data_IF_397220784328
#
_entry.id   IF_397220784328
#
_cell.length_a   1.000
_cell.length_b   1.000
_cell.length_c   1.000
_cell.angle_alpha   90.00
_cell.angle_beta   90.00
_cell.angle_gamma   90.00
#
_symmetry.space_group_name_H-M   'P 1'
#
loop_
_entity.id
_entity.type
_entity.pdbx_description
1 polymer ?
#
# COMPACT_ATOMS: atom_id res chain seq x y z
N UNK A 1 -2.19 3.70 8.76
CA UNK A 1 -3.17 2.95 8.56
C UNK A 1 -3.45 1.45 8.32
N UNK A 2 -3.17 1.10 9.53
CA UNK A 2 -3.58 -0.31 9.50
C UNK A 2 -5.22 -0.82 9.56
N UNK A 3 -5.42 -0.29 10.54
CA UNK A 3 -6.84 -0.63 10.54
C UNK A 3 -7.65 -0.63 9.09
N UNK A 4 -7.93 0.61 8.62
CA UNK A 4 -8.50 0.95 7.57
C UNK A 4 -7.82 0.06 6.29
N UNK A 5 -6.70 -0.09 6.42
CA UNK A 5 -5.77 -0.96 5.08
C UNK A 5 -7.00 -2.41 5.20
N UNK A 6 -6.48 -2.93 6.35
CA UNK A 6 -7.01 -4.62 6.98
C UNK A 6 -8.74 -4.46 6.21
N UNK A 7 -9.38 -3.57 6.87
CA UNK A 7 -10.83 -3.63 6.29
C UNK A 7 -11.20 -3.25 4.48
N UNK A 8 -10.06 -2.36 4.35
CA UNK A 8 -9.82 -1.86 2.48
C UNK A 8 -9.52 -3.35 1.97
N UNK A 9 -9.12 -4.09 2.21
CA UNK A 9 -8.85 -5.39 1.37
C UNK A 9 -10.14 -6.47 0.93
N UNK A 10 -11.11 -6.49 2.18
CA UNK A 10 -12.28 -7.44 2.11
C UNK A 10 -13.37 -6.69 0.76
N UNK A 11 -13.26 -4.93 0.79
CA UNK A 11 -14.03 -4.36 0.43
C UNK A 11 -13.88 -4.44 -1.08
N UNK A 12 -12.35 -4.00 -1.54
CA UNK A 12 -11.77 -3.68 -2.77
C UNK A 12 -11.68 -5.40 -3.21
N UNK A 13 -11.20 -6.06 -2.51
CA UNK A 13 -11.81 -7.82 -2.96
C UNK A 13 -13.02 -8.05 -3.68
N UNK A 14 -14.08 -7.92 -2.87
CA UNK A 14 -15.33 -7.99 -3.32
C UNK A 14 -15.56 -6.77 -4.67
N UNK A 15 -15.45 -5.73 -4.37
CA UNK A 15 -15.62 -5.18 -5.71
C UNK A 15 -14.94 -5.21 -6.81
N UNK A 16 -13.48 -5.87 -6.79
CA UNK A 16 -13.28 -6.40 -7.76
C UNK A 16 -13.54 -7.57 -8.39
N UNK A 17 -13.81 -8.49 -7.78
CA UNK A 17 -14.63 -9.86 -7.80
C UNK A 17 -16.09 -9.46 -8.84
N UNK A 18 -16.89 -8.72 -8.53
CA UNK A 18 -17.95 -7.91 -9.01
C UNK A 18 -17.86 -7.33 -10.28
N UNK A 19 -16.65 -6.31 -10.26
CA UNK A 19 -16.68 -5.99 -11.52
C UNK A 19 -16.27 -6.94 -12.71
N UNK A 20 -15.19 -8.24 -12.29
CA UNK A 20 -14.93 -9.19 -13.18
C UNK A 20 -15.74 -9.65 -13.91
N UNK A 21 -16.77 -10.30 -12.59
CA UNK A 21 -17.96 -11.02 -13.36
C UNK A 21 -19.06 -10.64 -13.42
N UNK A 22 -19.52 -9.43 -13.47
CA UNK A 22 -20.60 -8.78 -13.57
C UNK A 22 -20.44 -7.35 -14.73
N UNK A 23 -19.47 -7.24 -15.46
CA UNK A 23 -18.77 -5.65 -15.90
C UNK A 23 -18.03 -6.37 -17.17
N UNK A 24 -16.72 -6.56 -17.01
CA UNK A 24 -15.38 -7.24 -17.24
C UNK A 24 -16.15 -8.46 -18.03
N UNK A 25 -15.77 -9.44 -17.67
CA UNK A 25 -16.10 -10.86 -18.26
C UNK A 25 -17.76 -10.91 -18.94
N UNK A 26 -18.43 -10.29 -18.93
CA UNK A 26 -19.70 -10.66 -20.32
C UNK A 26 -19.63 -9.46 -21.20
N UNK A 27 -18.23 -8.37 -21.18
CA UNK A 27 -17.79 -7.81 -22.47
C UNK A 27 -16.79 -8.45 -22.81
N UNK A 28 -16.18 -9.16 -22.57
CA UNK A 28 -15.50 -10.09 -23.23
C UNK A 28 -15.90 -11.05 -24.01
N UNK A 29 -16.93 -11.54 -23.75
CA UNK A 29 -17.05 -13.26 -23.93
C UNK A 29 -16.86 -14.53 -24.00
N UNK A 30 -17.30 -15.22 -25.20
CA UNK A 30 -16.11 -16.46 -24.75
C UNK A 30 -15.08 -16.27 -25.78
N UNK A 31 -13.86 -16.51 -24.75
CA UNK A 31 -12.51 -17.33 -25.44
C UNK A 31 -12.70 -17.97 -26.37
N UNK A 32 -12.00 -17.39 -27.70
CA UNK A 32 -11.66 -18.45 -29.00
C UNK A 32 -10.22 -18.20 -29.22
N UNK A 33 -9.63 -19.43 -29.64
CA UNK A 33 -8.24 -19.53 -29.98
C UNK A 33 -7.52 -18.96 -30.72
N UNK A 34 -8.47 -18.33 -31.91
CA UNK A 34 -8.34 -18.02 -33.22
C UNK A 34 -7.94 -16.08 -32.67
N UNK A 35 -8.60 -16.11 -31.53
CA UNK A 35 -7.83 -14.65 -31.44
C UNK A 35 -6.22 -14.31 -30.69
N UNK A 36 -6.29 -15.87 -30.20
CA UNK A 36 -4.79 -15.72 -29.36
C UNK A 36 -3.15 -15.36 -30.16
N UNK A 37 -2.27 -14.64 -30.04
CA UNK A 37 -1.31 -14.13 -30.57
C UNK A 37 -0.36 -15.28 -31.13
N UNK A 38 -0.51 -16.43 -29.97
CA UNK A 38 0.48 -17.38 -29.42
C UNK A 38 0.18 -18.85 -29.09
N UNK A 39 0.24 -19.67 -29.56
CA UNK A 39 -0.04 -21.00 -28.91
C UNK A 39 -0.21 -20.81 -27.48
N UNK A 40 -1.40 -20.77 -26.59
CA UNK A 40 -0.95 -20.63 -25.08
C UNK A 40 -0.68 -22.43 -24.61
N UNK A 41 -1.08 -23.06 -24.81
CA UNK A 41 -0.74 -24.38 -24.51
C UNK A 41 -1.43 -24.41 -23.58
N UNK A 42 -1.85 -26.00 -22.53
CA UNK A 42 -2.58 -26.45 -21.20
C UNK A 42 -1.49 -25.62 -20.68
N UNK A 43 -2.51 -24.34 -20.05
CA UNK A 43 -2.07 -23.71 -18.62
C UNK A 43 -2.63 -24.60 -17.82
N UNK A 44 -1.27 -25.22 -17.29
CA UNK A 44 -1.61 -25.77 -15.87
C UNK A 44 -1.24 -24.79 -14.53
N UNK A 45 -1.94 -24.84 -13.63
CA UNK A 45 -0.99 -24.42 -12.58
C UNK A 45 -0.91 -25.68 -11.80
N UNK A 46 0.69 -25.46 -11.59
CA UNK A 46 1.20 -26.86 -11.24
C UNK A 46 1.17 -26.67 -9.83
N UNK A 47 0.88 -28.01 -9.32
CA UNK A 47 0.20 -28.39 -7.92
C UNK A 47 2.07 -27.92 -6.85
N UNK A 48 2.32 -26.99 -5.94
CA UNK A 48 3.10 -27.34 -4.92
C UNK A 48 3.42 -28.44 -5.20
N UNK A 49 5.16 -28.69 -4.84
CA UNK A 49 5.90 -29.90 -4.98
C UNK A 49 5.95 -30.67 -3.52
N UNK A 50 6.08 -31.73 -3.23
CA UNK A 50 5.64 -32.23 -1.42
C UNK A 50 7.10 -31.66 -0.76
N UNK A 51 8.16 -31.16 -1.61
CA UNK A 51 8.75 -30.38 -1.49
C UNK A 51 8.87 -28.94 -0.50
N UNK A 52 8.10 -28.39 -1.53
CA UNK A 52 7.54 -26.98 -1.38
C UNK A 52 6.47 -26.77 -0.47
N UNK A 53 5.74 -27.92 -0.21
CA UNK A 53 4.18 -28.07 0.81
C UNK A 53 5.14 -28.28 2.25
N UNK A 54 6.78 -29.46 2.39
CA UNK A 54 7.39 -29.01 3.47
C UNK A 54 7.63 -28.00 3.72
N UNK A 55 8.26 -27.38 2.94
CA UNK A 55 8.77 -25.97 3.47
C UNK A 55 7.88 -25.26 3.82
N UNK A 56 6.91 -25.03 3.17
CA UNK A 56 5.96 -24.11 3.72
C UNK A 56 5.18 -24.72 4.95
N UNK A 57 5.23 -25.61 5.18
CA UNK A 57 4.78 -26.02 6.74
C UNK A 57 5.88 -25.64 7.80
N UNK A 58 7.34 -25.70 7.15
CA UNK A 58 8.46 -25.33 7.94
C UNK A 58 8.27 -24.07 8.28
N UNK A 59 8.18 -23.06 7.50
CA UNK A 59 7.55 -21.66 7.42
C UNK A 59 6.61 -21.19 7.89
N UNK A 60 5.62 -21.88 7.71
CA UNK A 60 4.38 -21.44 8.53
C UNK A 60 4.74 -21.99 10.76
N UNK A 61 5.01 -22.54 10.76
CA UNK A 61 5.83 -22.92 11.98
C UNK A 61 7.04 -21.87 12.69
N UNK A 62 7.62 -21.48 11.79
CA UNK A 62 8.82 -20.40 11.93
C UNK A 62 7.84 -19.16 12.63
N UNK A 63 6.79 -18.52 11.55
CA UNK A 63 5.86 -17.67 11.43
C UNK A 63 5.06 -17.38 13.10
N UNK A 64 5.05 -18.99 13.27
CA UNK A 64 3.86 -18.96 14.63
C UNK A 64 4.60 -18.87 15.76
N UNK A 65 5.74 -19.03 15.55
CA UNK A 65 6.87 -18.95 16.63
C UNK A 65 7.50 -17.43 17.15
N UNK A 66 7.67 -17.27 15.88
CA UNK A 66 8.13 -15.28 15.69
C UNK A 66 6.80 -14.78 16.46
N UNK A 67 5.57 -14.80 15.92
CA UNK A 67 4.95 -14.29 16.55
C UNK A 67 4.57 -14.70 17.91
N UNK A 68 4.34 -16.11 18.25
CA UNK A 68 4.25 -16.07 19.56
C UNK A 68 5.51 -15.47 20.70
N UNK A 69 6.90 -15.46 20.18
CA UNK A 69 7.59 -14.57 20.72
C UNK A 69 7.09 -13.26 20.93
N UNK A 70 6.72 -12.26 19.74
CA UNK A 70 6.70 -11.07 19.96
C UNK A 70 5.02 -11.15 20.60
N UNK A 71 4.05 -12.10 20.60
CA UNK A 71 3.24 -11.65 21.31
C UNK A 71 3.29 -11.64 22.87
N UNK A 72 4.32 -12.67 23.48
CA UNK A 72 4.91 -12.56 24.85
C UNK A 72 5.42 -11.50 25.53
N UNK A 73 6.12 -10.30 24.74
CA UNK A 73 6.69 -9.44 24.35
C UNK A 73 5.93 -8.05 24.91
N UNK A 74 4.14 -8.61 24.34
CA UNK A 74 3.19 -7.52 24.63
C UNK A 74 1.98 -7.82 25.75
N UNK A 75 2.04 -8.47 25.97
CA UNK A 75 1.16 -9.47 26.80
C UNK A 75 1.01 -8.71 28.34
N UNK A 76 0.25 -7.72 28.64
CA UNK A 76 -0.11 -6.92 30.07
C UNK A 76 -0.25 -8.08 31.49
N UNK A 77 0.40 -7.58 32.23
CA UNK A 77 -0.16 -7.68 33.79
C UNK A 77 0.32 -9.50 33.72
N UNK A 78 1.22 -9.82 33.19
CA UNK A 78 2.06 -11.15 33.68
C UNK A 78 3.00 -10.92 34.54
N UNK A 79 3.45 -11.13 35.46
CA UNK A 79 4.68 -11.42 36.28
C UNK A 79 5.81 -12.39 36.09
N UNK A 80 6.09 -11.96 34.90
CA UNK A 80 7.32 -13.45 34.59
C UNK A 80 8.27 -12.67 33.74
N UNK A 81 9.48 -13.18 33.86
CA UNK A 81 10.46 -12.76 33.44
C UNK A 81 10.64 -12.39 31.66
N UNK A 82 10.25 -11.83 30.94
CA UNK A 82 10.12 -11.53 29.77
C UNK A 82 9.03 -11.22 28.84
N UNK A 83 7.85 -11.05 29.67
CA UNK A 83 6.80 -10.61 29.37
C UNK A 83 6.00 -9.18 29.33
N UNK A 84 5.32 -8.46 28.61
CA UNK A 84 5.24 -7.37 28.85
C UNK A 84 6.23 -6.47 28.26
N UNK A 85 7.55 -6.82 27.73
CA UNK A 85 8.92 -6.23 28.08
C UNK A 85 8.81 -5.04 26.94
N UNK A 86 8.26 -4.98 26.03
CA UNK A 86 7.84 -4.12 24.64
C UNK A 86 6.80 -3.19 24.84
N UNK A 87 5.97 -3.55 26.38
CA UNK A 87 5.11 -2.07 26.39
C UNK A 87 5.63 -1.19 26.79
N UNK A 88 4.68 -0.04 26.69
CA UNK A 88 4.88 1.61 27.55
C UNK A 88 5.68 1.12 28.53
N UNK A 89 6.88 1.67 28.82
CA UNK A 89 7.31 1.87 30.32
C UNK A 89 6.41 2.85 31.62
N UNK A 90 6.13 3.89 31.15
CA UNK A 90 5.26 4.53 31.98
C UNK A 90 3.50 3.98 32.00
N UNK A 91 2.93 4.06 30.81
CA UNK A 91 1.47 2.92 31.15
C UNK A 91 1.46 2.18 31.53
N UNK A 92 2.76 0.97 30.72
CA UNK A 92 1.73 -0.25 30.35
C UNK A 92 1.31 -0.67 29.19
N UNK A 93 0.68 0.25 28.61
CA UNK A 93 -0.05 0.21 27.11
C UNK A 93 0.88 -0.55 26.00
N UNK A 94 -0.16 -0.58 24.73
CA UNK A 94 0.82 -0.87 23.73
C UNK A 94 0.56 0.05 23.16
N UNK A 95 0.03 1.00 22.95
CA UNK A 95 0.16 2.57 22.71
C UNK A 95 1.32 3.20 23.50
N UNK A 96 2.13 4.00 22.15
CA UNK A 96 3.29 4.49 22.46
C UNK A 96 4.56 3.44 22.75
N UNK A 97 4.61 2.20 22.71
CA UNK A 97 5.38 1.04 23.17
C UNK A 97 6.16 1.33 22.53
N UNK A 98 7.93 0.91 22.49
CA UNK A 98 8.59 0.33 21.81
C UNK A 98 8.31 -0.53 20.86
N UNK A 99 7.03 -1.38 21.17
CA UNK A 99 6.60 -2.98 20.14
C UNK A 99 6.33 -1.45 18.72
N UNK A 100 5.20 -0.84 19.04
CA UNK A 100 4.58 0.05 17.85
C UNK A 100 5.68 0.82 16.95
N UNK A 101 6.46 2.08 18.04
CA UNK A 101 7.37 2.17 17.83
C UNK A 101 8.74 1.64 16.72
N UNK A 102 8.44 -0.30 16.95
CA UNK A 102 9.96 -0.99 16.30
C UNK A 102 8.92 -1.22 15.36
N UNK A 103 7.80 -1.82 14.77
CA UNK A 103 7.02 -2.68 14.70
C UNK A 103 7.54 -2.96 12.83
N UNK A 104 7.91 -2.03 12.19
CA UNK A 104 8.57 -2.41 10.99
C UNK A 104 9.91 -3.30 11.17
N UNK A 105 10.59 -3.09 11.84
CA UNK A 105 11.76 -4.25 12.45
C UNK A 105 11.32 -5.43 12.78
N UNK A 106 10.69 -5.47 13.54
CA UNK A 106 9.71 -6.72 13.47
C UNK A 106 8.80 -7.51 12.51
N UNK A 107 8.56 -6.89 11.49
CA UNK A 107 7.85 -7.50 10.28
C UNK A 107 9.08 -7.72 9.41
N UNK A 108 10.26 -6.82 9.13
CA UNK A 108 11.45 -7.64 8.70
C UNK A 108 12.17 -9.26 8.86
N UNK A 109 12.43 -8.94 10.62
CA UNK A 109 12.64 -10.01 11.26
C UNK A 109 11.78 -11.33 10.97
N UNK A 110 10.38 -11.02 10.94
CA UNK A 110 9.34 -11.97 10.85
C UNK A 110 9.54 -12.60 9.39
N UNK A 111 9.58 -11.61 8.62
CA UNK A 111 9.72 -12.02 7.07
C UNK A 111 10.66 -12.51 6.37
N UNK A 112 12.09 -11.92 7.01
CA UNK A 112 13.62 -12.58 6.91
C UNK A 112 13.38 -13.84 7.47
N UNK A 113 13.10 -14.01 8.32
CA UNK A 113 13.22 -15.47 9.36
C UNK A 113 12.11 -16.73 8.58
N UNK A 114 11.25 -16.45 8.32
CA UNK A 114 10.47 -17.24 8.08
C UNK A 114 11.06 -17.67 6.41
N UNK A 115 10.81 -16.45 5.66
CA UNK A 115 11.60 -16.82 4.04
C UNK A 115 13.00 -17.46 4.25
N UNK A 116 14.03 -17.15 4.79
CA UNK A 116 15.33 -17.90 5.21
C UNK A 116 14.62 -19.62 5.26
N UNK A 117 13.88 -19.83 6.67
CA UNK A 117 13.57 -21.11 6.49
C UNK A 117 12.82 -22.21 5.30
N UNK A 118 11.66 -21.44 4.48
CA UNK A 118 11.46 -21.59 3.54
C UNK A 118 12.58 -21.79 2.75
N UNK A 119 13.32 -21.10 2.03
CA UNK A 119 14.48 -21.42 1.29
C UNK A 119 15.58 -22.37 1.31
N UNK A 120 15.66 -22.47 2.42
CA UNK A 120 16.20 -23.48 3.50
C UNK A 120 15.53 -24.80 3.36
N UNK A 121 14.91 -25.01 3.22
CA UNK A 121 14.02 -26.67 3.38
C UNK A 121 13.49 -27.04 1.93
N UNK A 122 13.14 -25.93 0.74
CA UNK A 122 12.88 -25.79 -0.14
C UNK A 122 14.11 -26.24 -1.56
N UNK A 123 15.20 -25.94 -0.81
CA UNK A 123 16.46 -25.81 -1.26
C UNK A 123 17.15 -24.72 -1.91
N UNK A 124 16.16 -23.60 -2.07
CA UNK A 124 16.61 -22.62 -3.05
C UNK A 124 17.36 -21.58 -2.34
N UNK A 125 17.95 -21.75 -1.17
CA UNK A 125 18.91 -21.24 -0.43
C UNK A 125 19.64 -22.57 0.63
N UNK A 126 20.67 -21.99 0.30
CA UNK A 126 22.09 -23.65 0.68
C UNK A 126 22.38 -22.80 2.00
N UNK A 127 23.04 -21.71 1.72
CA UNK A 127 24.42 -20.96 2.87
C UNK A 127 23.95 -19.33 3.13
N UNK A 128 24.64 -18.82 3.97
CA UNK A 128 24.57 -17.59 3.97
C UNK A 128 24.75 -16.92 3.22
N UNK A 129 25.68 -17.46 2.35
CA UNK A 129 26.04 -16.33 0.97
C UNK A 129 24.64 -16.11 0.24
N UNK A 130 23.99 -16.97 -0.11
CA UNK A 130 22.46 -17.04 -0.74
C UNK A 130 21.76 -15.81 -0.18
N UNK A 131 21.76 -15.94 1.33
CA UNK A 131 20.81 -15.08 2.04
C UNK A 131 21.49 -13.49 1.58
N UNK A 132 22.37 -13.15 1.51
CA UNK A 132 23.36 -11.73 1.33
C UNK A 132 23.00 -11.69 0.08
N UNK A 133 23.27 -12.42 -1.70
CA UNK A 133 23.10 -12.21 -2.46
C UNK A 133 21.69 -12.09 -2.94
N UNK A 134 20.32 -12.08 -2.20
CA UNK A 134 19.34 -11.77 -2.37
C UNK A 134 18.81 -10.72 -1.69
N UNK A 135 19.53 -10.45 -0.43
CA UNK A 135 19.75 -9.27 -0.17
C UNK A 135 20.07 -7.94 -0.73
N UNK A 136 21.21 -8.47 -0.85
CA UNK A 136 21.91 -7.10 -2.31
C UNK A 136 20.96 -7.23 -3.62
N UNK A 137 20.75 -8.21 -4.22
CA UNK A 137 19.91 -8.27 -5.48
C UNK A 137 18.18 -7.00 -5.08
N UNK A 138 17.97 -7.16 -3.89
CA UNK A 138 16.49 -6.87 -3.34
C UNK A 138 17.06 -4.74 -3.20
N UNK A 139 18.40 -4.83 -2.61
CA UNK A 139 18.03 -3.14 -2.56
C UNK A 139 18.74 -2.66 -3.50
N UNK A 140 19.59 -3.67 -4.82
CA UNK A 140 19.62 -2.89 -6.15
C UNK A 140 18.54 -2.35 -6.69
N UNK A 141 17.91 -3.22 -6.31
CA UNK A 141 15.88 -2.90 -7.24
C UNK A 141 15.85 -1.57 -6.93
N UNK A 142 16.14 -0.98 -5.18
CA UNK A 142 15.92 0.08 -5.01
C UNK A 142 16.67 1.21 -5.47
N UNK A 143 17.34 0.90 -6.59
CA UNK A 143 18.56 2.50 -6.50
C UNK A 143 17.66 3.65 -7.28
N UNK A 144 17.08 3.65 -8.04
CA UNK A 144 15.51 4.40 -8.61
C UNK A 144 15.23 5.72 -7.25
N UNK A 145 14.73 4.39 -6.56
CA UNK A 145 14.00 5.03 -5.00
C UNK A 145 14.72 5.65 -4.35
N UNK A 146 16.48 5.51 -4.28
CA UNK A 146 17.08 5.78 -2.66
C UNK A 146 17.65 7.00 -3.76
N UNK A 147 17.61 7.01 -5.26
CA UNK A 147 17.69 8.74 -5.78
C UNK A 147 16.97 9.49 -5.56
N UNK A 148 15.37 9.10 -5.76
CA UNK A 148 14.64 10.12 -6.01
C UNK A 148 14.42 10.57 -4.54
N UNK A 149 14.66 9.69 -3.42
CA UNK A 149 14.74 10.10 -1.76
C UNK A 149 15.60 10.93 -1.51
N UNK A 150 16.68 11.04 -2.21
CA UNK A 150 17.84 11.91 -2.08
C UNK A 150 17.68 12.93 -2.30
N UNK A 151 16.47 13.47 -3.75
CA UNK A 151 16.44 14.65 -3.88
C UNK A 151 15.41 15.43 -3.33
N UNK A 152 14.40 14.39 -3.23
CA UNK A 152 13.24 14.85 -2.22
C UNK A 152 13.64 15.55 -0.89
N UNK A 153 14.03 14.85 -0.03
CA UNK A 153 14.61 15.02 1.55
C UNK A 153 15.52 16.37 0.86
N UNK A 154 16.45 16.94 -0.10
CA UNK A 154 17.08 17.93 -0.51
C UNK A 154 15.93 19.14 -0.33
N UNK A 155 14.42 18.74 -1.08
CA UNK A 155 13.70 19.96 -1.67
C UNK A 155 12.89 19.87 -0.14
N UNK A 156 12.31 18.63 0.79
CA UNK A 156 12.22 18.97 1.58
C UNK A 156 12.55 20.00 2.66
N UNK A 157 14.01 19.42 2.95
CA UNK A 157 15.16 20.59 3.56
C UNK A 157 14.76 22.24 2.86
N UNK A 158 14.87 22.10 2.03
CA UNK A 158 15.06 23.59 1.33
C UNK A 158 13.62 24.23 1.60
N UNK A 159 12.85 23.68 1.23
CA UNK A 159 11.22 23.90 0.85
C UNK A 159 10.60 24.29 2.44
N UNK A 160 11.13 23.58 3.89
CA UNK A 160 11.54 24.14 5.14
C UNK A 160 12.27 25.22 5.44
N UNK A 161 13.54 25.21 5.28
CA UNK A 161 14.81 26.19 5.34
C UNK A 161 14.01 27.76 4.19
N UNK A 162 13.34 27.79 3.70
CA UNK A 162 13.17 29.14 2.91
C UNK A 162 11.68 29.46 3.25
N UNK A 163 10.97 28.43 4.12
CA UNK A 163 9.59 28.79 4.89
C UNK A 163 8.16 28.64 3.50
N UNK A 164 8.85 28.38 2.36
CA UNK A 164 7.78 28.43 1.46
C UNK A 164 6.88 27.32 1.93
N UNK A 165 6.98 25.92 2.72
CA UNK A 165 6.08 25.44 2.79
C UNK A 165 5.21 26.06 3.74
N UNK A 166 5.93 26.55 4.89
CA UNK A 166 5.08 27.12 6.14
C UNK A 166 4.29 28.47 5.50
N UNK A 167 4.69 29.28 4.61
CA UNK A 167 3.80 30.16 3.42
C UNK A 167 2.76 29.31 2.73
N UNK A 168 3.04 28.76 2.04
CA UNK A 168 1.96 27.50 1.12
C UNK A 168 1.00 26.89 2.07
N UNK A 169 1.69 26.51 2.86
CA UNK A 169 0.55 25.84 4.11
C UNK A 169 -0.79 26.80 4.83
N UNK A 170 -0.15 27.70 5.33
CA UNK A 170 -1.11 28.74 5.87
C UNK A 170 -1.53 29.45 4.18
N UNK A 171 -1.38 29.77 3.09
CA UNK A 171 -2.43 30.85 2.26
C UNK A 171 -3.02 29.25 1.73
N UNK A 172 -3.03 28.33 1.62
CA UNK A 172 -3.36 27.32 1.12
C UNK A 172 -4.67 26.70 2.11
N UNK A 173 -4.39 26.71 3.50
CA UNK A 173 -5.69 26.92 4.79
C UNK A 173 -6.28 27.75 4.20
N UNK A 174 -5.83 29.03 4.63
CA UNK A 174 -6.87 30.19 4.42
C UNK A 174 -7.64 30.11 3.09
N UNK A 175 -6.98 29.69 2.31
CA UNK A 175 -7.91 29.58 0.13
C UNK A 175 -9.44 28.33 0.69
N UNK A 176 -9.34 27.17 1.35
CA UNK A 176 -9.50 26.19 1.59
C UNK A 176 -10.78 26.94 2.65
N UNK A 177 -10.61 27.39 3.49
CA UNK A 177 -11.17 28.03 4.42
C UNK A 177 -12.20 28.98 4.07
N UNK A 178 -11.83 29.53 3.19
CA UNK A 178 -12.12 30.83 2.24
C UNK A 178 -12.99 30.10 1.41
N UNK A 179 -13.31 29.24 0.65
CA UNK A 179 -14.01 28.36 0.00
C UNK A 179 -14.98 27.49 0.71
N UNK A 180 -15.04 27.50 1.90
CA UNK A 180 -15.53 26.90 2.82
C UNK A 180 -15.26 25.13 2.61
N UNK A 181 -14.50 24.96 2.26
CA UNK A 181 -13.73 23.41 2.34
C UNK A 181 -13.04 23.29 3.63
N UNK A 182 -13.06 23.45 4.57
CA UNK A 182 -12.76 23.06 6.11
C UNK A 182 -13.06 22.04 6.77
N UNK A 183 -13.94 21.17 5.97
CA UNK A 183 -14.53 20.37 6.52
C UNK A 183 -14.21 18.88 5.74
N UNK A 184 -14.61 17.73 6.15
CA UNK A 184 -14.50 16.39 5.50
C UNK A 184 -14.38 15.99 3.91
N UNK A 185 -15.40 16.65 3.47
CA UNK A 185 -15.46 17.49 1.73
C UNK A 185 -14.41 17.14 0.94
N UNK A 186 -13.16 18.17 1.31
CA UNK A 186 -11.74 18.30 0.82
C UNK A 186 -11.18 17.09 0.60
N UNK A 187 -11.54 16.08 1.10
CA UNK A 187 -10.84 14.71 1.05
C UNK A 187 -11.32 13.92 -0.40
N UNK A 188 -12.42 14.41 -0.62
CA UNK A 188 -12.82 13.95 -2.09
C UNK A 188 -12.36 15.04 -2.85
N UNK A 189 -12.06 16.02 -3.11
CA UNK A 189 -10.68 17.14 -3.89
C UNK A 189 -9.61 16.29 -3.87
N UNK A 190 -9.18 16.08 -2.76
CA UNK A 190 -7.93 15.56 -2.66
C UNK A 190 -7.25 14.00 -3.22
N UNK A 191 -8.18 13.27 -2.88
CA UNK A 191 -8.40 12.09 -3.74
C UNK A 191 -8.20 11.94 -4.97
N UNK A 192 -9.26 12.97 -5.55
CA UNK A 192 -9.48 13.03 -6.91
C UNK A 192 -8.13 13.93 -7.53
N UNK A 193 -7.48 14.62 -7.26
CA UNK A 193 -6.36 15.20 -7.15
C UNK A 193 -5.00 14.46 -7.60
N UNK A 194 -5.27 13.48 -6.12
CA UNK A 194 -4.38 12.19 -6.15
C UNK A 194 -4.28 11.25 -7.36
N UNK A 195 -5.68 10.72 -7.72
CA UNK A 195 -5.86 9.94 -8.86
C UNK A 195 -5.01 10.70 -10.08
N UNK A 196 -5.83 11.72 -10.14
CA UNK A 196 -5.03 12.60 -11.53
C UNK A 196 -3.63 12.74 -11.77
N UNK A 197 -2.96 13.15 -10.27
CA UNK A 197 -1.43 13.14 -10.53
C UNK A 197 -0.70 11.64 -10.61
N UNK A 198 -1.40 10.53 -10.25
CA UNK A 198 -0.52 9.56 -10.46
C UNK A 198 -1.23 9.05 -12.20
N UNK A 199 -1.59 9.53 -12.82
CA UNK A 199 -1.84 9.01 -14.26
C UNK A 199 -0.48 9.74 -15.07
N UNK A 200 -0.13 10.97 -14.38
CA UNK A 200 1.78 11.27 -14.44
C UNK A 200 2.42 10.35 -14.03
N UNK A 201 2.40 10.43 -12.64
CA UNK A 201 3.47 9.97 -12.04
C UNK A 201 3.23 8.48 -11.25
N UNK A 202 3.38 7.21 -11.64
CA UNK A 202 2.83 5.83 -11.71
C UNK A 202 3.55 5.58 -10.71
N UNK A 203 4.33 6.00 -9.21
CA UNK A 203 4.67 5.86 -8.47
C UNK A 203 4.21 6.35 -7.07
N UNK A 204 3.87 5.84 -6.50
CA UNK A 204 3.52 5.72 -5.08
C UNK A 204 4.45 6.72 -4.05
N UNK A 205 5.33 5.82 -4.74
CA UNK A 205 6.56 6.80 -3.29
C UNK A 205 7.09 8.32 -3.82
N UNK A 206 7.08 8.68 -5.45
CA UNK A 206 7.52 9.84 -5.94
C UNK A 206 6.37 10.82 -5.66
N UNK A 207 5.32 10.77 -6.13
CA UNK A 207 3.99 10.99 -6.11
C UNK A 207 3.78 12.06 -4.75
N UNK A 208 3.99 10.68 -3.70
CA UNK A 208 3.84 11.12 -2.24
C UNK A 208 5.12 11.83 -1.89
N UNK A 209 6.34 12.02 -1.79
CA UNK A 209 7.33 13.05 -1.73
C UNK A 209 6.92 14.51 -2.58
N UNK A 210 6.05 14.62 -3.17
CA UNK A 210 6.71 15.54 -4.02
C UNK A 210 5.10 16.25 -3.55
N UNK A 211 3.82 15.42 -3.29
CA UNK A 211 2.58 16.02 -2.18
C UNK A 211 2.56 16.02 -0.96
N UNK A 212 3.28 15.19 -0.01
CA UNK A 212 3.20 15.21 1.41
C UNK A 212 3.54 16.68 1.60
N UNK A 213 4.88 17.33 1.43
CA UNK A 213 5.77 18.40 2.08
C UNK A 213 4.56 19.80 1.43
N UNK A 214 3.69 19.92 0.44
CA UNK A 214 2.86 20.73 0.40
C UNK A 214 0.85 20.00 0.94
N UNK A 215 0.72 19.21 0.80
CA UNK A 215 -0.78 18.93 1.23
C UNK A 215 -1.22 18.61 2.99
N UNK A 216 0.32 18.05 3.54
CA UNK A 216 -0.05 17.07 4.83
C UNK A 216 -0.28 18.66 6.23
N UNK A 217 0.81 19.95 5.80
CA UNK A 217 0.65 21.03 6.83
C UNK A 217 -0.31 21.80 6.50
N UNK A 218 -1.01 22.03 4.79
CA UNK A 218 -2.23 22.68 4.74
C UNK A 218 -3.60 21.67 5.10
N UNK A 219 -3.28 20.90 4.96
CA UNK A 219 -4.63 19.46 5.83
C UNK A 219 -4.73 19.64 7.26
N UNK A 220 -3.62 20.23 7.82
CA UNK A 220 -3.18 19.54 9.19
C UNK A 220 -3.70 21.19 9.75
N UNK A 221 -3.68 22.34 8.80
CA UNK A 221 -4.29 23.86 9.53
C UNK A 221 -5.29 23.81 9.24
N UNK A 222 -6.28 22.85 8.90
CA UNK A 222 -8.09 23.09 8.81
C UNK A 222 -8.00 22.05 9.70
N UNK A 223 -7.43 21.14 10.48
CA UNK A 223 -7.75 20.19 11.44
C UNK A 223 -7.80 18.93 11.46
N UNK A 224 -7.07 18.09 10.34
CA UNK A 224 -7.30 16.61 9.69
C UNK A 224 -5.68 16.53 10.17
N UNK A 225 -5.26 14.98 10.61
CA UNK A 225 -4.56 14.44 11.14
C UNK A 225 -3.74 13.95 9.89
N UNK A 226 -2.60 14.42 10.05
CA UNK A 226 -1.58 13.63 9.07
C UNK A 226 -1.88 12.20 8.46
N UNK A 227 -1.91 11.05 9.61
CA UNK A 227 -2.53 9.62 9.32
C UNK A 227 -3.95 9.72 8.27
N UNK A 228 -5.13 10.35 8.37
CA UNK A 228 -6.26 10.40 7.64
C UNK A 228 -5.98 11.14 6.28
N UNK A 229 -5.16 12.08 6.31
CA UNK A 229 -4.85 13.14 4.99
C UNK A 229 -3.75 12.04 4.27
N UNK A 230 -2.61 10.80 4.83
CA UNK A 230 -1.95 9.55 4.20
C UNK A 230 -3.62 8.45 3.64
N UNK A 231 -4.45 8.03 4.29
CA UNK A 231 -5.43 7.51 4.52
C UNK A 231 -5.76 7.49 2.90
N UNK A 232 -6.15 9.23 2.34
CA UNK A 232 -7.13 9.41 1.64
C UNK A 232 -6.08 9.53 0.61
N UNK A 233 -4.82 9.57 0.51
CA UNK A 233 -3.29 9.83 -0.28
C UNK A 233 -3.55 8.53 -0.76
N UNK A 234 -3.44 7.31 0.02
CA UNK A 234 -3.59 5.93 -0.81
C UNK A 234 -4.52 5.32 -1.38
N UNK A 235 -5.82 6.04 -0.89
CA UNK A 235 -6.94 5.61 -2.15
C UNK A 235 -6.53 6.30 -3.45
N UNK A 236 -6.21 7.76 -3.59
CA UNK A 236 -6.27 8.13 -4.89
C UNK A 236 -5.30 7.92 -5.91
N UNK A 237 -4.07 7.50 -5.16
CA UNK A 237 -2.19 6.58 -5.87
C UNK A 237 -2.95 5.53 -6.22
N UNK A 238 -3.63 4.57 -5.53
CA UNK A 238 -4.20 3.54 -5.58
C UNK A 238 -5.32 3.25 -7.10
N UNK A 239 -6.55 3.89 -6.99
CA UNK A 239 -8.11 3.38 -7.80
C UNK A 239 -7.16 4.04 -9.09
N UNK A 240 -6.34 4.63 -9.62
CA UNK A 240 -5.52 5.01 -11.29
C UNK A 240 -4.80 4.07 -11.68
N UNK A 241 -3.79 3.48 -10.36
CA UNK A 241 -3.41 2.26 -11.10
C UNK A 241 -3.24 1.20 -12.34
N UNK A 242 -4.63 1.34 -12.21
CA UNK A 242 -4.78 0.19 -13.44
C UNK A 242 -5.19 0.94 -14.64
N UNK A 243 -5.45 2.31 -14.93
CA UNK A 243 -6.00 3.06 -16.80
C UNK A 243 -4.42 3.73 -16.04
N UNK A 244 -3.40 3.94 -16.02
CA UNK A 244 -2.29 4.51 -15.97
C UNK A 244 -1.28 3.71 -17.26
N UNK A 245 -0.62 4.41 -18.34
CA UNK A 245 0.33 3.57 -19.43
C UNK A 245 1.57 4.04 -18.87
N UNK A 246 1.88 4.89 -17.65
CA UNK A 246 3.37 5.36 -17.05
C UNK A 246 3.55 4.44 -15.55
N UNK A 247 2.87 3.24 -15.30
CA UNK A 247 2.88 2.32 -14.30
C UNK A 247 4.55 1.18 -15.15
N UNK A 248 5.23 1.12 -14.11
CA UNK A 248 6.22 0.41 -14.30
C UNK A 248 5.89 -1.31 -15.56
N UNK A 249 5.01 -1.70 -14.90
CA UNK A 249 4.27 -3.11 -15.22
C UNK A 249 3.08 -2.94 -16.49
N UNK A 250 3.66 -1.85 -17.04
CA UNK A 250 2.28 -1.37 -18.30
C UNK A 250 2.42 -2.18 -19.55
N UNK A 251 3.55 -2.17 -19.90
CA UNK A 251 4.18 -3.28 -21.31
C UNK A 251 4.24 -4.70 -20.85
N UNK A 252 4.58 -5.23 -19.75
CA UNK A 252 4.63 -6.46 -19.38
C UNK A 252 2.75 -6.87 -19.42
N UNK A 253 2.12 -5.88 -18.75
CA UNK A 253 0.80 -6.39 -18.80
C UNK A 253 0.16 -6.55 -20.26
N UNK A 254 0.14 -5.60 -20.53
CA UNK A 254 -0.06 -5.40 -22.29
C UNK A 254 0.54 -6.55 -23.36
N UNK A 255 1.89 -7.12 -22.74
CA UNK A 255 2.38 -8.05 -23.86
C UNK A 255 1.35 -9.38 -23.58
N UNK A 256 1.80 -9.74 -22.08
CA UNK A 256 0.70 -10.67 -21.41
C UNK A 256 -0.66 -10.72 -22.41
N UNK A 257 -1.41 -9.36 -22.10
CA UNK A 257 -2.78 -9.32 -22.82
C UNK A 257 -2.62 -9.61 -24.09
N UNK A 258 -1.99 -9.16 -25.03
CA UNK A 258 -1.85 -9.39 -26.16
C UNK A 258 -1.42 -11.08 -26.86
N UNK A 259 -1.17 -11.81 -25.66
CA UNK A 259 -1.02 -13.15 -26.06
C UNK A 259 -2.26 -14.09 -26.23
N UNK A 260 -3.20 -13.52 -25.80
CA UNK A 260 -4.83 -13.45 -25.58
C UNK A 260 -5.79 -13.16 -26.80
N UNK A 261 -5.06 -12.03 -27.13
CA UNK A 261 -6.33 -11.10 -28.18
C UNK A 261 -5.52 -10.39 -29.03
N UNK A 262 -4.73 -10.88 -29.90
CA UNK A 262 -3.67 -10.25 -31.08
C UNK A 262 -4.06 -9.05 -31.34
N UNK A 263 -4.64 -8.12 -31.26
CA UNK A 263 -5.11 -6.88 -31.59
C UNK A 263 -5.44 -5.76 -30.77
N UNK A 264 -4.80 -6.42 -29.21
CA UNK A 264 -4.90 -5.39 -28.37
C UNK A 264 -3.99 -4.53 -27.69
N UNK A 265 -4.65 -3.10 -27.93
CA UNK A 265 -4.00 -1.64 -28.32
C UNK A 265 -4.00 -1.65 -26.25
N UNK A 266 -3.07 -0.29 -26.51
CA UNK A 266 -3.24 0.04 -25.06
C UNK A 266 -4.55 0.92 -24.36
N UNK A 267 -5.05 1.10 -25.67
CA UNK A 267 -6.28 1.98 -25.48
C UNK A 267 -7.82 0.75 -25.02
N UNK A 268 -7.42 -0.02 -25.30
CA UNK A 268 -8.55 -1.58 -25.59
C UNK A 268 -7.82 -1.56 -24.34
N UNK A 269 -6.81 -1.87 -23.59
CA UNK A 269 -6.25 -2.66 -22.46
C UNK A 269 -7.26 -1.24 -20.94
N UNK A 270 -6.63 -0.21 -21.56
CA UNK A 270 -7.41 0.89 -20.23
C UNK A 270 -8.79 1.18 -20.49
N UNK A 271 -9.54 0.99 -21.42
CA UNK A 271 -10.85 0.70 -21.75
C UNK A 271 -11.70 -0.33 -20.92
N UNK A 272 -11.15 -1.01 -21.21
CA UNK A 272 -11.12 -2.39 -20.09
C UNK A 272 -10.96 -2.71 -18.30
N UNK A 273 -10.07 -1.62 -18.04
CA UNK A 273 -9.43 -2.07 -16.74
C UNK A 273 -10.35 -0.45 -16.27
N UNK A 274 -10.51 0.89 -16.52
CA UNK A 274 -11.60 1.78 -15.81
C UNK A 274 -12.69 1.17 -15.46
N UNK A 275 -13.63 0.48 -16.05
CA UNK A 275 -14.71 0.33 -14.95
C UNK A 275 -14.03 0.22 -13.34
N UNK A 276 -13.01 -1.30 -12.94
CA UNK A 276 -12.29 -1.44 -11.70
C UNK A 276 -12.30 0.07 -11.22
N UNK A 277 -10.89 0.76 -11.79
CA UNK A 277 -10.87 2.12 -11.57
C UNK A 277 -11.90 3.26 -10.85
N UNK A 278 -13.33 3.09 -11.58
CA UNK A 278 -14.47 4.08 -11.19
C UNK A 278 -14.86 3.37 -10.24
N UNK A 279 -15.07 2.36 -10.14
CA UNK A 279 -15.90 1.61 -9.03
C UNK A 279 -15.32 1.62 -7.39
N UNK A 280 -13.63 1.19 -7.60
CA UNK A 280 -12.60 1.53 -6.65
C UNK A 280 -12.66 2.57 -6.42
N UNK A 281 -12.48 4.00 -7.08
CA UNK A 281 -12.68 5.21 -6.53
C UNK A 281 -13.93 5.50 -5.79
N UNK A 282 -15.06 5.11 -6.35
CA UNK A 282 -16.40 5.52 -5.40
C UNK A 282 -16.42 4.75 -3.97
N UNK A 283 -16.44 3.13 -4.00
CA UNK A 283 -16.50 2.21 -3.21
C UNK A 283 -15.48 2.80 -2.18
N UNK A 284 -14.05 2.57 -2.43
CA UNK A 284 -13.32 2.94 -1.56
C UNK A 284 -13.39 4.44 -1.08
N UNK A 285 -13.36 5.81 -1.71
CA UNK A 285 -14.12 6.55 -1.35
C UNK A 285 -15.32 6.85 -0.10
N UNK A 286 -16.18 5.96 -0.46
CA UNK A 286 -17.17 5.79 0.82
C UNK A 286 -16.70 5.14 1.51
N UNK A 287 -16.10 4.27 1.56
CA UNK A 287 -15.01 3.23 2.47
C UNK A 287 -14.81 4.26 3.76
N UNK A 288 -13.98 5.33 3.17
CA UNK A 288 -13.17 5.72 4.08
C UNK A 288 -14.02 7.00 4.50
N UNK A 289 -15.10 7.46 3.78
CA UNK A 289 -16.16 8.46 4.61
C UNK A 289 -16.84 8.01 6.14
N UNK A 290 -17.65 6.63 5.24
CA UNK A 290 -18.13 5.88 6.54
C UNK A 290 -17.33 5.35 7.57
N UNK A 291 -16.17 5.26 7.59
CA UNK A 291 -15.02 4.65 8.66
C UNK A 291 -14.85 6.14 9.34
N UNK A 292 -13.72 7.14 8.39
CA UNK A 292 -13.68 8.02 9.28
C UNK A 292 -14.27 8.69 10.38
N UNK A 293 -15.67 9.17 9.56
CA UNK A 293 -16.20 10.48 9.64
C UNK A 293 -17.63 10.10 10.29
N UNK A 294 -18.49 9.03 9.62
CA UNK A 294 -19.38 8.43 10.20
C UNK A 294 -19.22 7.65 11.25
N UNK A 295 -18.39 6.79 11.93
CA UNK A 295 -18.45 5.78 12.86
C UNK A 295 -17.36 5.97 13.67
N UNK A 296 -16.67 7.11 13.47
CA UNK A 296 -15.52 7.71 13.93
C UNK A 296 -14.17 7.16 14.03
N UNK A 297 -14.02 5.66 13.70
CA UNK A 297 -12.91 4.77 13.57
C UNK A 297 -11.82 5.20 13.29
N UNK A 298 -10.77 4.83 13.79
CA UNK A 298 -9.34 5.32 13.74
C UNK A 298 -8.57 4.53 12.38
N UNK A 299 -7.75 5.32 11.68
CA UNK A 299 -7.19 4.70 10.61
C UNK A 299 -6.30 4.04 10.90
N UNK A 300 -5.78 3.90 12.14
CA UNK A 300 -5.03 3.12 12.21
C UNK A 300 -4.62 2.68 14.29
N UNK A 301 -3.83 2.05 15.09
CA UNK A 301 -3.65 2.38 16.29
C UNK A 301 -3.09 3.58 16.77
N UNK A 302 -3.36 4.62 17.27
CA UNK A 302 -2.94 6.10 17.69
C UNK A 302 -3.15 6.66 17.03
N UNK A 303 -4.21 6.48 15.61
CA UNK A 303 -4.43 7.26 14.95
C UNK A 303 -5.21 8.35 15.14
N UNK A 304 -5.40 9.59 15.41
CA UNK A 304 -6.48 10.95 15.62
C UNK A 304 -7.00 11.04 14.60
N UNK A 305 -8.28 11.68 14.41
CA UNK A 305 -8.84 11.94 13.17
C UNK A 305 -8.54 13.18 12.79
N UNK A 306 -9.07 13.88 13.86
CA UNK A 306 -8.40 15.47 13.91
C UNK A 306 -7.46 16.13 14.81
N UNK A 307 -6.53 17.49 14.12
CA UNK A 307 -5.61 17.76 14.64
C UNK A 307 -5.91 19.25 15.25
N UNK A 308 -5.53 19.43 16.18
CA UNK A 308 -4.99 20.43 16.80
C UNK A 308 -4.03 21.30 16.74
N UNK A 309 -3.63 22.59 15.52
CA UNK A 309 -2.96 23.12 15.53
C UNK A 309 -2.04 24.05 16.24
#
# INVERSE_FOLDING_TARGET
NWYFMFISTFVIATAGAFVTEKIVEPRLGTYSNDEASIDLGEQSMDKPTDQEMKALKAAGLTFLLVIGVLAITIIPDVDLPGFGILLNPDTGEVSGSPFLKGIVVFIFISFALTGFVYGRVAGTMKNDRDVIDAMAKSIGSLGLYITLVFFAAQFVAFFKWTNLGTVLAVKGAALLQFLGLDGPEVFILFIIMCAMINLSLGSASAQWAVTAPIFVPMLMLIGFAPEVIQAAYRIGDSVSNVITPMMSYFGLILAIAARYQKNLGMGTLIAMMLPYSMIFFVIWTLLFYIWVFLLGMPVGPGAETYYTP
#
